data_IF_348395517490
#
_entry.id   IF_348395517490
#
_cell.length_a   1.000
_cell.length_b   1.000
_cell.length_c   1.000
_cell.angle_alpha   90.00
_cell.angle_beta   90.00
_cell.angle_gamma   90.00
#
_symmetry.space_group_name_H-M   'P 1'
#
loop_
_entity.id
_entity.type
_entity.pdbx_description
1 polymer ?
#
# COMPACT_ATOMS: atom_id res chain seq x y z
N UNK A 1 3.30 25.37 7.06
CA UNK A 1 2.53 25.20 5.31
C UNK A 1 2.68 26.10 4.19
N UNK A 2 3.00 25.57 3.12
CA UNK A 2 3.41 26.65 1.67
C UNK A 2 2.33 27.97 2.05
N UNK A 3 1.32 27.79 2.27
CA UNK A 3 0.54 28.77 2.49
C UNK A 3 0.77 29.64 3.97
N UNK A 4 1.57 29.39 4.61
CA UNK A 4 1.97 30.30 5.76
C UNK A 4 1.00 29.81 7.02
N UNK A 5 0.15 28.92 6.71
CA UNK A 5 -0.73 27.84 7.91
C UNK A 5 0.09 27.18 9.04
N UNK A 6 -0.26 27.89 9.99
CA UNK A 6 0.61 27.11 11.19
C UNK A 6 -0.38 26.39 11.96
N UNK A 7 -0.02 24.92 12.14
CA UNK A 7 -0.67 24.65 13.77
C UNK A 7 -0.35 24.85 15.01
N UNK A 8 -0.95 25.18 15.97
CA UNK A 8 -0.59 25.97 17.12
C UNK A 8 -1.35 25.15 18.34
N UNK A 9 -0.68 24.56 19.20
CA UNK A 9 -1.30 24.07 20.80
C UNK A 9 -1.40 25.09 21.61
N UNK A 10 -2.09 24.78 21.85
CA UNK A 10 -2.68 26.08 22.98
C UNK A 10 -2.07 25.51 24.82
N UNK A 11 -1.99 25.49 25.91
CA UNK A 11 -2.00 25.07 27.01
C UNK A 11 -2.07 23.96 27.53
N UNK A 12 -3.73 23.74 26.77
CA UNK A 12 -4.54 22.18 27.07
C UNK A 12 -3.72 21.48 26.07
N UNK A 13 -4.02 21.72 24.93
CA UNK A 13 -3.22 20.91 23.85
C UNK A 13 -2.34 20.22 24.22
N UNK A 14 -1.43 21.38 24.22
CA UNK A 14 -0.39 20.67 24.87
C UNK A 14 0.35 20.36 25.98
N UNK A 15 -0.59 19.99 26.71
CA UNK A 15 -0.49 19.29 28.08
C UNK A 15 -0.67 17.68 27.79
N UNK A 16 -2.00 17.61 26.82
CA UNK A 16 -2.54 16.66 26.29
C UNK A 16 -1.19 16.15 25.45
N UNK A 17 -0.97 16.72 24.47
CA UNK A 17 0.06 16.26 23.82
C UNK A 17 1.42 15.78 24.03
N UNK A 18 1.66 16.27 25.50
CA UNK A 18 2.93 15.22 26.09
C UNK A 18 2.09 14.29 27.18
N UNK A 19 1.11 13.74 27.07
CA UNK A 19 0.83 12.99 27.80
C UNK A 19 0.25 11.17 27.03
N UNK A 20 0.24 10.04 27.75
CA UNK A 20 -0.20 9.11 26.78
C UNK A 20 -1.98 8.59 26.23
N UNK A 21 -1.84 8.32 25.97
CA UNK A 21 -3.58 8.39 25.12
C UNK A 21 -3.81 6.96 24.59
N UNK A 22 -4.64 6.91 24.67
CA UNK A 22 -5.39 5.07 24.32
C UNK A 22 -5.14 4.76 22.97
N UNK A 23 -4.85 3.21 23.05
CA UNK A 23 -4.13 2.67 22.13
C UNK A 23 -4.50 2.41 20.71
N UNK A 24 -5.75 2.77 20.60
CA UNK A 24 -6.65 2.70 19.30
C UNK A 24 -6.10 4.04 18.57
N UNK A 25 -5.90 4.95 19.43
CA UNK A 25 -6.12 6.58 18.84
C UNK A 25 -6.53 7.71 19.57
N UNK A 26 -6.24 9.07 19.25
CA UNK A 26 -7.17 9.86 20.06
C UNK A 26 -8.63 10.06 18.98
N UNK A 27 -9.40 10.13 19.81
CA UNK A 27 -11.23 9.78 19.60
C UNK A 27 -11.71 10.93 18.42
N UNK A 28 -10.86 12.22 18.14
CA UNK A 28 -11.45 13.28 17.71
C UNK A 28 -10.43 12.93 16.18
N UNK A 29 -9.35 12.12 15.95
CA UNK A 29 -8.69 11.67 14.92
C UNK A 29 -9.34 10.56 14.28
N UNK A 30 -9.77 9.56 15.08
CA UNK A 30 -10.52 8.18 14.65
C UNK A 30 -11.97 8.71 14.22
N UNK A 31 -12.77 9.85 14.94
CA UNK A 31 -14.25 9.65 14.36
C UNK A 31 -13.91 11.03 12.80
N UNK A 32 -12.74 12.10 12.71
CA UNK A 32 -12.72 12.71 11.37
C UNK A 32 -12.34 11.31 10.53
N UNK A 33 -11.51 10.30 10.90
CA UNK A 33 -10.87 9.34 9.79
C UNK A 33 -12.39 8.31 9.25
N UNK A 34 -13.39 8.15 10.49
CA UNK A 34 -14.20 7.14 10.51
C UNK A 34 -15.12 8.10 8.74
N UNK A 35 -15.09 9.09 9.30
CA UNK A 35 -16.16 10.33 8.96
C UNK A 35 -15.95 10.16 6.79
N UNK A 36 -14.40 10.50 7.30
CA UNK A 36 -14.09 10.19 5.51
C UNK A 36 -14.06 8.91 4.90
N UNK A 37 -13.42 7.80 5.83
CA UNK A 37 -14.24 6.43 4.85
C UNK A 37 -15.18 6.14 4.80
N UNK A 38 -16.44 6.42 5.16
CA UNK A 38 -17.86 6.60 4.76
C UNK A 38 -18.12 7.48 3.72
N UNK A 39 -17.47 8.57 3.78
CA UNK A 39 -17.66 9.71 2.56
C UNK A 39 -17.27 9.03 1.71
N UNK A 40 -16.05 8.23 1.89
CA UNK A 40 -15.28 8.76 0.50
C UNK A 40 -16.00 6.61 0.15
N UNK A 41 -15.95 5.67 0.78
CA UNK A 41 -16.39 4.66 0.45
C UNK A 41 -17.88 3.80 0.75
N UNK A 42 -18.38 4.65 1.32
CA UNK A 42 -19.71 3.88 1.63
C UNK A 42 -19.57 2.67 2.15
N UNK A 43 -18.57 2.14 2.62
CA UNK A 43 -19.16 0.91 3.34
C UNK A 43 -20.24 -0.17 3.87
N UNK A 44 -20.31 -0.71 3.05
CA UNK A 44 -21.86 -1.64 3.97
C UNK A 44 -21.70 -1.76 5.75
N UNK A 45 -20.48 -2.60 5.86
CA UNK A 45 -20.31 -2.51 6.89
C UNK A 45 -20.18 -1.54 8.14
N UNK A 46 -20.73 -0.57 7.59
CA UNK A 46 -20.28 0.97 8.54
C UNK A 46 -22.07 0.78 9.37
N UNK A 47 -22.55 0.52 8.73
CA UNK A 47 -24.21 0.03 9.46
C UNK A 47 -24.34 -1.15 10.24
N UNK A 48 -23.31 -2.03 10.16
CA UNK A 48 -23.22 -3.11 10.58
C UNK A 48 -24.06 -2.98 12.20
N UNK A 49 -24.08 -4.65 12.77
CA UNK A 49 -24.03 -4.72 14.05
C UNK A 49 -22.69 -5.20 14.64
N UNK A 50 -22.05 -5.69 15.98
CA UNK A 50 -20.90 -5.59 16.20
C UNK A 50 -20.22 -7.59 15.25
N UNK A 51 -21.51 -8.45 15.78
CA UNK A 51 -21.60 -9.81 14.94
C UNK A 51 -21.61 -9.51 13.67
N UNK A 52 -22.01 -9.07 12.95
CA UNK A 52 -22.36 -9.22 11.43
C UNK A 52 -20.73 -8.31 10.77
N UNK A 53 -19.90 -7.84 11.70
CA UNK A 53 -18.47 -6.93 11.53
C UNK A 53 -18.58 -6.19 11.29
N UNK A 54 -19.54 -5.06 12.03
CA UNK A 54 -19.16 -3.61 11.91
C UNK A 54 -17.84 -3.02 11.93
N UNK A 55 -17.83 -2.28 10.60
CA UNK A 55 -16.62 -1.35 10.61
C UNK A 55 -16.23 -0.32 11.61
N UNK A 56 -14.80 -0.97 12.23
CA UNK A 56 -13.85 -0.10 13.15
C UNK A 56 -12.80 0.23 12.85
N UNK A 57 -12.22 1.24 13.51
CA UNK A 57 -10.59 1.79 13.11
C UNK A 57 -10.03 2.24 14.33
N UNK A 58 -8.56 2.01 13.90
CA UNK A 58 -7.52 2.42 14.59
C UNK A 58 -6.65 2.84 14.06
N UNK A 59 -5.56 3.91 15.13
CA UNK A 59 -3.98 4.66 14.20
C UNK A 59 -3.33 3.45 14.70
N UNK A 60 -2.57 3.68 13.33
CA UNK A 60 -1.00 3.03 13.33
C UNK A 60 0.27 3.94 13.65
N UNK A 61 1.10 3.24 13.76
CA UNK A 61 2.37 4.43 13.47
C UNK A 61 2.95 3.96 12.28
N UNK A 62 2.36 4.63 11.31
CA UNK A 62 2.65 4.50 9.51
C UNK A 62 1.61 2.72 9.01
N UNK A 63 1.41 2.58 7.87
CA UNK A 63 0.77 0.96 7.61
C UNK A 63 1.80 -0.43 7.85
N UNK A 64 2.60 0.39 7.67
CA UNK A 64 3.72 -0.95 8.13
C UNK A 64 3.51 -1.41 9.32
N UNK A 65 3.45 -0.71 11.05
CA UNK A 65 3.01 -1.33 11.92
C UNK A 65 2.06 -2.19 11.88
N UNK A 66 0.62 -1.42 10.92
CA UNK A 66 -0.51 -2.07 11.42
C UNK A 66 -0.03 -3.31 10.20
N UNK A 67 0.49 -3.58 8.97
CA UNK A 67 0.32 -4.54 8.52
C UNK A 67 0.95 -5.82 9.21
N UNK A 68 2.25 -5.56 9.78
CA UNK A 68 3.14 -6.47 10.94
C UNK A 68 1.88 -7.10 11.85
N UNK A 69 0.88 -5.88 12.79
CA UNK A 69 -0.03 -6.59 13.78
C UNK A 69 -1.05 -7.52 13.20
N UNK A 70 -1.61 -7.07 11.92
CA UNK A 70 -2.43 -7.88 11.08
C UNK A 70 -1.55 -9.54 10.85
N UNK A 71 -0.73 -9.60 10.11
CA UNK A 71 0.44 -10.76 9.81
C UNK A 71 0.44 -11.21 10.89
N UNK A 72 0.99 -11.04 11.99
CA UNK A 72 1.12 -11.56 13.28
C UNK A 72 -0.27 -12.68 13.77
N UNK A 73 -1.35 -11.35 13.61
CA UNK A 73 -2.84 -12.04 14.26
C UNK A 73 -3.17 -13.09 13.52
N UNK A 74 -3.10 -13.02 12.18
CA UNK A 74 -3.53 -14.11 11.39
C UNK A 74 -2.96 -15.08 11.01
N UNK A 75 -1.77 -15.20 10.52
CA UNK A 75 -0.48 -15.91 10.42
C UNK A 75 -0.08 -16.94 11.34
N UNK A 76 0.04 -18.26 11.13
CA UNK A 76 0.98 -19.30 11.64
C UNK A 76 1.92 -19.62 10.68
N UNK A 77 3.02 -20.69 11.52
CA UNK A 77 4.33 -21.25 10.71
C UNK A 77 3.14 -22.47 10.01
N UNK A 78 3.59 -22.49 8.61
CA UNK A 78 2.82 -23.06 7.82
C UNK A 78 1.46 -22.91 7.13
N UNK A 79 1.09 -21.58 7.26
CA UNK A 79 -0.06 -21.26 6.89
C UNK A 79 0.12 -20.91 5.44
N UNK A 80 -0.59 -20.61 5.04
CA UNK A 80 -0.54 -20.29 3.05
C UNK A 80 -1.30 -18.85 2.78
N UNK A 81 -0.36 -18.27 2.80
CA UNK A 81 -0.65 -16.79 2.25
C UNK A 81 -0.56 -16.18 1.19
N UNK A 82 -1.75 -16.20 0.25
CA UNK A 82 -1.99 -15.26 -1.03
C UNK A 82 -1.20 -13.72 -1.35
N UNK A 83 -0.36 -14.00 -2.18
CA UNK A 83 -0.25 -11.90 -2.89
C UNK A 83 -0.04 -12.40 -4.20
N UNK A 84 0.27 -10.81 -5.01
CA UNK A 84 0.32 -11.02 -6.22
C UNK A 84 2.28 -10.19 -6.25
N UNK A 85 2.92 -11.16 -6.36
CA UNK A 85 4.52 -10.59 -6.68
C UNK A 85 4.83 -10.47 -8.12
N UNK A 86 5.55 -9.45 -8.65
CA UNK A 86 6.32 -8.43 -7.43
C UNK A 86 5.86 -7.57 -6.59
N UNK A 87 5.89 -7.63 -5.25
CA UNK A 87 5.24 -6.97 -3.99
C UNK A 87 5.88 -6.03 -3.26
N UNK A 88 5.85 -5.22 -2.42
CA UNK A 88 6.38 -4.41 -1.10
C UNK A 88 7.01 -5.36 -0.19
N UNK A 89 8.31 -4.83 -0.34
CA UNK A 89 9.48 -5.82 0.31
C UNK A 89 9.21 -5.93 2.04
N UNK A 90 8.27 -4.51 2.31
CA UNK A 90 8.04 -4.52 3.90
C UNK A 90 7.26 -5.84 4.12
N UNK A 91 6.04 -6.11 3.39
CA UNK A 91 5.26 -7.20 3.47
C UNK A 91 5.89 -8.68 3.42
N UNK A 92 6.63 -9.16 2.35
CA UNK A 92 7.38 -9.90 2.43
C UNK A 92 8.50 -9.92 3.41
N UNK A 93 8.94 -8.75 4.07
CA UNK A 93 10.15 -8.45 5.69
C UNK A 93 9.05 -9.32 6.80
N UNK A 94 7.86 -8.63 6.61
CA UNK A 94 6.85 -8.99 7.56
C UNK A 94 6.64 -10.76 7.62
N UNK A 95 6.66 -11.38 6.47
CA UNK A 95 5.47 -12.24 6.27
C UNK A 95 6.71 -13.86 6.76
N UNK A 96 8.03 -13.53 6.49
CA UNK A 96 9.05 -13.99 6.45
C UNK A 96 8.96 -15.19 7.86
N UNK A 97 9.23 -14.21 8.88
CA UNK A 97 9.56 -14.29 10.13
C UNK A 97 8.40 -15.18 10.51
N UNK A 98 7.33 -15.24 9.71
CA UNK A 98 6.33 -15.72 10.52
C UNK A 98 6.00 -17.38 9.95
N UNK A 99 6.88 -17.62 9.00
CA UNK A 99 7.18 -19.09 8.62
C UNK A 99 6.22 -19.89 8.01
N UNK A 100 5.14 -18.95 7.19
CA UNK A 100 4.23 -18.78 6.43
C UNK A 100 4.44 -19.69 4.91
N UNK A 101 4.02 -20.31 4.40
CA UNK A 101 3.78 -20.29 2.86
C UNK A 101 3.59 -18.99 2.15
N UNK A 102 4.52 -18.42 1.30
CA UNK A 102 3.92 -17.31 0.78
C UNK A 102 3.91 -17.99 -1.35
N UNK A 103 2.36 -17.84 -1.27
CA UNK A 103 1.95 -18.68 -2.53
C UNK A 103 2.05 -17.30 -3.79
N UNK A 104 2.51 -17.01 -4.72
CA UNK A 104 2.21 -16.15 -5.78
C UNK A 104 1.21 -16.40 -6.76
N UNK A 105 0.42 -15.02 -6.73
CA UNK A 105 -0.53 -15.19 -7.85
C UNK A 105 -0.32 -14.48 -8.75
N UNK A 106 -0.54 -14.88 -10.16
CA UNK A 106 0.18 -13.88 -10.99
C UNK A 106 -1.21 -12.69 -11.32
N UNK A 107 0.14 -11.30 -11.69
CA UNK A 107 -0.33 -9.78 -12.00
C UNK A 107 0.01 -9.42 -13.45
N UNK A 108 -0.47 -8.41 -13.96
CA UNK A 108 -0.37 -7.82 -14.88
C UNK A 108 -0.25 -5.84 -14.77
N UNK A 109 -0.24 -5.42 -15.52
CA UNK A 109 -0.26 -3.88 -15.51
C UNK A 109 -1.95 -3.73 -14.60
N UNK A 110 -2.70 -4.45 -15.10
CA UNK A 110 -4.42 -4.09 -13.75
C UNK A 110 -3.88 -4.69 -13.03
N UNK A 111 -2.68 -5.59 -12.12
CA UNK A 111 -2.99 -6.02 -11.23
C UNK A 111 -3.01 -7.24 -10.93
N UNK A 112 -3.21 -7.91 -9.82
CA UNK A 112 -3.71 -9.39 -10.06
C UNK A 112 -5.08 -9.81 -10.42
N UNK A 113 -4.56 -11.06 -11.21
CA UNK A 113 -5.81 -11.68 -12.59
C UNK A 113 -6.10 -13.00 -11.59
N UNK A 114 -8.02 -12.32 -11.71
CA UNK A 114 -8.55 -13.12 -10.99
C UNK A 114 -8.93 -14.88 -11.55
N UNK A 115 -8.54 -15.22 -12.76
CA UNK A 115 -8.31 -16.30 -13.60
C UNK A 115 -7.28 -16.71 -12.70
N UNK A 116 -5.93 -16.61 -12.18
CA UNK A 116 -4.80 -17.20 -11.99
C UNK A 116 -5.00 -17.42 -10.46
N UNK A 117 -5.41 -16.59 -9.51
CA UNK A 117 -5.74 -16.47 -8.20
C UNK A 117 -7.08 -18.11 -8.35
N UNK A 118 -8.13 -17.88 -9.15
CA UNK A 118 -8.88 -19.20 -9.39
C UNK A 118 -7.83 -20.56 -9.10
N UNK A 119 -7.67 -20.12 -10.14
CA UNK A 119 -5.75 -21.51 -10.84
C UNK A 119 -5.55 -22.07 -9.77
N UNK A 120 -4.84 -20.94 -8.71
CA UNK A 120 -4.52 -21.36 -7.64
C UNK A 120 -5.07 -21.73 -6.44
N UNK A 121 -6.45 -21.55 -6.34
CA UNK A 121 -7.53 -21.80 -4.95
C UNK A 121 -8.30 -23.16 -5.51
N UNK A 122 -7.91 -23.49 -6.75
CA UNK A 122 -8.74 -24.96 -7.15
C UNK A 122 -7.93 -26.38 -6.02
N UNK A 123 -6.74 -25.77 -6.04
CA UNK A 123 -6.16 -26.46 -5.46
C UNK A 123 -6.57 -27.28 -4.11
N UNK A 124 -7.55 -26.44 -3.38
CA UNK A 124 -8.36 -26.98 -2.04
C UNK A 124 -9.81 -26.83 -2.53
N UNK A 125 -10.53 -27.49 -1.72
CA UNK A 125 -12.03 -27.29 -1.13
C UNK A 125 -12.23 -26.43 -0.67
N UNK A 126 -13.39 -25.72 -1.24
CA UNK A 126 -14.32 -24.48 -0.36
C UNK A 126 -14.51 -24.90 0.40
N UNK A 127 -14.92 -26.14 1.13
CA UNK A 127 -15.74 -26.52 2.00
C UNK A 127 -14.93 -26.87 3.10
N UNK A 128 -13.40 -27.05 3.07
CA UNK A 128 -12.27 -27.35 4.05
C UNK A 128 -12.01 -25.64 4.65
N UNK A 129 -12.97 -24.93 4.05
CA UNK A 129 -11.67 -23.33 4.93
C UNK A 129 -11.80 -23.25 6.36
N UNK A 130 -13.13 -24.14 6.74
CA UNK A 130 -13.32 -23.80 8.41
C UNK A 130 -13.05 -24.91 8.98
N UNK A 131 -12.05 -26.17 8.30
CA UNK A 131 -12.16 -27.19 9.10
C UNK A 131 -10.61 -26.92 9.82
N UNK A 132 -10.65 -27.16 11.41
CA UNK A 132 -9.54 -27.49 11.90
C UNK A 132 -8.19 -28.08 11.22
N UNK A 133 -7.16 -27.43 11.13
CA UNK A 133 -6.26 -28.09 10.38
C UNK A 133 -5.94 -27.24 9.14
N UNK A 134 -7.00 -26.78 8.01
CA UNK A 134 -7.00 -26.96 7.03
C UNK A 134 -5.82 -25.76 6.34
N UNK A 135 -5.39 -26.39 5.64
CA UNK A 135 -4.44 -25.55 4.55
C UNK A 135 -5.08 -24.95 3.99
N UNK A 136 -6.36 -24.58 3.52
CA UNK A 136 -6.71 -23.47 2.68
C UNK A 136 -6.61 -22.23 3.10
N UNK A 137 -5.77 -21.32 2.11
CA UNK A 137 -5.30 -19.96 1.96
C UNK A 137 -6.26 -19.15 3.21
N UNK A 138 -6.16 -18.03 4.07
CA UNK A 138 -7.08 -17.76 4.94
C UNK A 138 -6.90 -15.56 4.65
N UNK A 139 -5.57 -15.69 3.86
CA UNK A 139 -4.95 -14.56 3.97
C UNK A 139 -5.15 -14.31 2.40
N UNK A 140 -5.25 -13.30 1.77
CA UNK A 140 -4.76 -12.29 0.64
C UNK A 140 -4.02 -10.95 0.45
N UNK A 141 -3.85 -10.89 0.33
CA UNK A 141 -2.40 -9.76 0.52
C UNK A 141 -2.54 -9.01 -1.05
N UNK A 142 -2.66 -7.42 -1.34
CA UNK A 142 -2.76 -6.88 -2.18
C UNK A 142 -2.59 -5.25 -2.05
N UNK A 143 -2.15 -4.32 -2.92
CA UNK A 143 -2.17 -3.27 -3.36
C UNK A 143 -2.55 -2.68 -4.68
N UNK A 144 -3.86 -2.37 -4.10
CA UNK A 144 -4.91 -2.14 -5.49
C UNK A 144 -4.79 -1.49 -5.91
N UNK A 145 -4.00 -0.13 -5.77
CA UNK A 145 -3.81 1.03 -6.45
C UNK A 145 -2.33 1.79 -6.51
N UNK A 146 -1.53 1.72 -7.59
CA UNK A 146 -0.14 2.11 -7.78
C UNK A 146 0.96 1.33 -7.46
N UNK A 147 0.29 0.18 -7.25
CA UNK A 147 0.72 -0.75 -6.25
C UNK A 147 3.16 -0.78 -6.60
N UNK A 148 3.39 -1.36 -5.16
CA UNK A 148 4.66 -1.04 -5.39
C UNK A 148 5.26 -2.20 -5.33
N UNK A 149 6.10 -2.80 -6.36
CA UNK A 149 7.14 -2.26 -6.66
C UNK A 149 6.48 -1.48 -8.57
N UNK A 150 5.43 -2.21 -8.98
CA UNK A 150 4.74 -2.49 -10.50
C UNK A 150 4.13 -1.06 -10.50
N UNK A 151 3.47 -0.43 -9.92
CA UNK A 151 2.86 0.91 -10.57
C UNK A 151 1.57 0.32 -11.02
N UNK A 152 0.96 -1.17 -11.28
CA UNK A 152 -0.23 -1.42 -11.50
C UNK A 152 -1.72 -1.22 -10.40
N UNK A 153 -2.69 -0.99 -11.15
CA UNK A 153 -3.69 -0.71 -10.58
C UNK A 153 -5.21 -1.47 -11.11
N UNK A 154 -5.35 -2.21 -9.96
CA UNK A 154 -6.26 -3.19 -9.77
C UNK A 154 -8.30 -2.67 -10.36
N UNK A 155 -8.36 -2.87 -11.98
CA UNK A 155 -9.81 -2.54 -12.11
C UNK A 155 -11.38 -2.99 -11.33
N UNK A 156 -11.98 -1.96 -11.36
CA UNK A 156 -13.09 -2.30 -10.69
C UNK A 156 -13.77 -4.21 -10.70
N UNK A 157 -13.81 -4.71 -12.27
CA UNK A 157 -14.14 -5.80 -12.42
C UNK A 157 -13.43 -6.56 -12.19
N UNK A 158 -11.60 -6.55 -11.92
CA UNK A 158 -11.30 -7.60 -11.39
C UNK A 158 -11.53 -7.45 -9.76
N UNK A 159 -11.42 -6.45 -9.31
CA UNK A 159 -11.36 -6.54 -7.77
C UNK A 159 -13.05 -7.24 -7.42
N UNK A 160 -14.10 -6.84 -7.77
CA UNK A 160 -15.48 -7.63 -7.79
C UNK A 160 -15.07 -9.38 -7.94
N UNK A 161 -14.59 -9.60 -8.95
CA UNK A 161 -13.97 -11.14 -9.21
C UNK A 161 -13.14 -11.73 -8.11
N UNK A 162 -12.32 -10.89 -7.87
CA UNK A 162 -11.07 -11.04 -6.42
C UNK A 162 -12.11 -11.64 -5.30
N UNK A 163 -12.69 -10.63 -4.81
CA UNK A 163 -13.75 -10.75 -3.71
C UNK A 163 -14.91 -11.69 -3.93
N UNK A 164 -15.21 -11.96 -5.18
CA UNK A 164 -16.06 -13.18 -4.97
C UNK A 164 -15.36 -14.36 -4.49
N UNK A 165 -14.25 -14.94 -5.32
CA UNK A 165 -13.31 -16.11 -4.94
C UNK A 165 -12.80 -15.89 -3.47
N UNK A 166 -13.13 -14.62 -2.42
CA UNK A 166 -12.38 -14.36 -1.23
C UNK A 166 -13.81 -15.36 -0.80
N UNK A 167 -15.31 -14.69 -0.98
CA UNK A 167 -16.43 -15.12 -0.35
C UNK A 167 -16.39 -16.49 -0.62
N UNK A 168 -16.30 -17.68 -1.57
CA UNK A 168 -15.82 -18.56 -2.20
C UNK A 168 -15.27 -19.60 -1.13
N UNK A 169 -13.47 -18.84 -0.68
CA UNK A 169 -12.88 -19.84 -0.18
C UNK A 169 -12.93 -19.34 1.15
N UNK A 170 -13.52 -18.50 1.80
CA UNK A 170 -13.40 -17.51 3.40
C UNK A 170 -12.38 -16.96 3.47
N UNK A 171 -11.62 -16.26 2.62
CA UNK A 171 -10.70 -15.37 2.27
C UNK A 171 -10.58 -13.98 3.61
N UNK A 172 -9.85 -13.55 4.37
CA UNK A 172 -9.61 -12.49 4.48
C UNK A 172 -8.73 -11.58 3.32
N UNK A 173 -9.42 -10.26 2.98
CA UNK A 173 -8.57 -9.84 2.15
C UNK A 173 -7.74 -8.39 2.79
N UNK A 174 -6.13 -8.46 2.80
CA UNK A 174 -5.83 -7.27 3.63
C UNK A 174 -5.25 -6.00 2.33
N UNK A 175 -6.15 -5.22 2.26
CA UNK A 175 -6.12 -4.23 1.51
C UNK A 175 -4.91 -2.97 2.00
N UNK A 176 -4.38 -3.02 1.02
CA UNK A 176 -3.02 -2.06 1.41
C UNK A 176 -3.16 -1.18 0.20
N UNK A 177 -3.43 0.54 0.77
CA UNK A 177 -3.55 1.30 -0.15
C UNK A 177 -3.15 2.64 0.10
N UNK A 178 -1.96 2.48 0.40
CA UNK A 178 -1.11 4.00 0.92
C UNK A 178 -1.16 4.73 -0.09
N UNK A 179 -1.65 4.50 -1.78
CA UNK A 179 -1.84 5.47 -3.04
C UNK A 179 -3.01 5.21 -3.12
N UNK A 180 -4.11 5.33 -2.84
CA UNK A 180 -5.62 5.60 -2.90
C UNK A 180 -5.79 7.12 -3.71
N UNK A 181 -5.03 7.93 -2.97
CA UNK A 181 -5.21 9.39 -2.91
C UNK A 181 -4.42 9.40 -4.10
N UNK A 182 -3.46 9.06 -4.76
CA UNK A 182 -2.43 9.12 -5.57
C UNK A 182 -2.87 8.47 -6.93
N UNK A 183 -4.15 8.46 -7.55
CA UNK A 183 -4.62 8.25 -8.83
C UNK A 183 -5.02 9.07 -9.42
N UNK A 184 -4.73 9.19 -10.55
CA UNK A 184 -4.38 10.35 -11.64
C UNK A 184 -5.55 10.82 -11.96
N UNK A 185 -6.79 10.17 -12.37
CA UNK A 185 -7.71 10.14 -12.51
C UNK A 185 -9.33 10.08 -11.85
N UNK A 186 -10.23 11.17 -12.26
CA UNK A 186 -11.64 10.79 -10.97
C UNK A 186 -12.27 10.14 -12.28
N UNK A 187 -13.23 9.60 -11.69
CA UNK A 187 -13.91 9.57 -10.56
C UNK A 187 -12.45 8.11 -9.79
N UNK A 188 -12.50 8.11 -8.62
CA UNK A 188 -11.31 7.60 -8.05
C UNK A 188 -11.79 5.93 -8.16
N UNK A 189 -10.90 4.97 -7.91
CA UNK A 189 -11.99 3.54 -8.21
C UNK A 189 -12.47 2.60 -6.69
N UNK A 190 -13.36 2.15 -7.35
CA UNK A 190 -14.15 1.61 -5.66
C UNK A 190 -12.65 0.93 -5.38
N UNK A 191 -12.92 1.03 -3.52
CA UNK A 191 -11.96 0.07 -2.96
C UNK A 191 -12.70 -1.34 -2.49
N UNK A 192 -12.12 -2.28 -2.18
CA UNK A 192 -12.61 -3.67 -1.57
C UNK A 192 -13.64 -3.49 -0.42
N UNK A 193 -13.17 -2.32 0.78
CA UNK A 193 -13.53 -1.95 1.59
C UNK A 193 -15.25 -1.73 1.23
N UNK A 194 -15.27 -0.69 0.14
CA UNK A 194 -16.68 -0.63 -0.88
C UNK A 194 -17.59 -1.45 -1.20
N UNK A 195 -16.77 -2.92 -1.41
CA UNK A 195 -17.78 -4.01 -1.61
C UNK A 195 -17.45 -4.99 -0.32
N UNK A 196 -17.33 -4.98 0.79
CA UNK A 196 -17.70 -5.69 1.90
C UNK A 196 -18.62 -5.53 2.23
N UNK A 197 -19.52 -6.46 1.91
CA UNK A 197 -20.72 -7.12 2.90
C UNK A 197 -21.13 -8.21 3.34
N UNK A 198 -19.40 -8.80 4.02
CA UNK A 198 -19.23 -10.02 4.68
C UNK A 198 -18.55 -10.03 6.37
N UNK A 199 -17.74 -8.44 6.27
CA UNK A 199 -16.89 -8.24 7.06
C UNK A 199 -15.54 -9.23 6.65
N UNK A 200 -14.85 -8.91 5.57
CA UNK A 200 -13.78 -9.85 5.11
C UNK A 200 -12.73 -8.91 4.78
N UNK A 201 -13.04 -7.80 4.82
CA UNK A 201 -11.71 -7.23 4.22
C UNK A 201 -11.00 -6.27 5.14
N UNK A 202 -9.49 -5.93 5.32
CA UNK A 202 -9.60 -5.45 6.50
C UNK A 202 -7.76 -4.62 5.31
N UNK A 203 -8.43 -2.94 5.89
CA UNK A 203 -7.49 -1.81 4.76
C UNK A 203 -6.51 -1.33 5.72
N UNK A 204 -5.17 -1.07 5.30
CA UNK A 204 -4.48 0.08 5.73
C UNK A 204 -4.67 1.17 4.61
N UNK A 205 -4.50 2.25 5.48
CA UNK A 205 -4.34 3.75 4.61
C UNK A 205 -3.14 4.03 5.76
N UNK A 206 -2.28 5.30 4.69
CA UNK A 206 -0.96 6.36 5.22
C UNK A 206 -1.62 7.65 4.72
N UNK A 207 -1.00 8.47 6.03
CA UNK A 207 -0.46 9.58 5.67
C UNK A 207 0.53 10.16 4.58
N UNK A 208 1.74 9.26 5.30
CA UNK A 208 2.94 9.58 4.47
C UNK A 208 3.07 9.82 3.06
N UNK A 209 2.25 9.62 1.81
CA UNK A 209 2.13 9.72 0.86
C UNK A 209 1.72 11.18 0.29
N UNK A 210 0.48 11.88 1.42
CA UNK A 210 -0.18 12.89 1.27
C UNK A 210 -0.16 14.31 2.12
N UNK A 211 0.49 13.96 3.23
CA UNK A 211 0.84 14.65 4.13
C UNK A 211 2.79 15.02 4.48
N UNK A 212 3.24 13.45 4.74
CA UNK A 212 4.15 13.87 5.61
C UNK A 212 4.60 12.21 5.79
N UNK A 213 5.75 11.39 5.48
CA UNK A 213 6.20 10.15 5.54
C UNK A 213 6.66 10.29 7.37
N UNK A 214 7.38 11.38 7.74
CA UNK A 214 8.37 11.94 8.73
C UNK A 214 7.07 11.85 9.94
N UNK A 215 6.06 12.18 9.85
CA UNK A 215 4.76 11.76 10.78
C UNK A 215 4.57 10.67 11.25
N UNK A 216 4.58 9.36 10.43
CA UNK A 216 3.89 8.03 11.05
C UNK A 216 2.74 7.83 11.29
N UNK A 217 2.33 8.32 10.75
CA UNK A 217 0.34 7.99 11.00
C UNK A 217 0.25 7.19 9.99
N UNK A 218 -0.78 5.99 10.12
CA UNK A 218 -1.01 5.30 9.65
C UNK A 218 -2.56 4.83 10.64
N UNK A 219 -3.60 4.33 9.41
CA UNK A 219 -4.60 3.70 10.31
C UNK A 219 -5.24 2.41 9.61
N UNK A 220 -5.92 1.42 10.43
CA UNK A 220 -6.66 0.18 10.19
C UNK A 220 -7.81 0.11 10.19
N UNK A 221 -8.61 0.01 8.72
CA UNK A 221 -9.83 0.10 8.90
C UNK A 221 -10.77 -1.40 8.82
N UNK A 222 -11.35 -1.93 9.40
CA UNK A 222 -11.89 -3.63 9.27
C UNK A 222 -12.83 -3.75 9.97
N UNK A 223 -13.30 -5.33 9.77
CA UNK A 223 -14.40 -5.40 11.09
C UNK A 223 -13.72 -5.69 12.57
N UNK A 224 -14.91 -4.52 13.35
CA UNK A 224 -14.80 -4.30 14.77
C UNK A 224 -13.69 -5.74 15.59
N UNK A 225 -14.02 -6.82 15.74
CA UNK A 225 -13.50 -8.17 15.94
C UNK A 225 -12.20 -7.97 15.80
N UNK A 226 -11.69 -8.13 14.43
CA UNK A 226 -10.38 -8.17 14.00
C UNK A 226 -9.24 -6.87 14.64
N UNK A 227 -10.12 -5.86 14.50
CA UNK A 227 -9.10 -4.40 14.73
C UNK A 227 -9.43 -3.90 16.19
N UNK A 228 -10.30 -4.50 16.81
CA UNK A 228 -10.30 -4.79 18.68
C UNK A 228 -8.89 -5.82 19.00
N UNK A 229 -8.53 -6.67 18.47
CA UNK A 229 -7.28 -7.32 18.23
C UNK A 229 -5.85 -6.52 17.90
N UNK A 230 -6.23 -5.79 16.91
CA UNK A 230 -4.70 -4.87 16.66
C UNK A 230 -4.44 -4.21 17.78
N UNK A 231 -5.47 -3.60 18.08
CA UNK A 231 -5.54 -2.57 19.59
C UNK A 231 -5.03 -2.97 20.46
N UNK A 232 -5.44 -4.56 20.90
CA UNK A 232 -4.70 -5.09 21.63
C UNK A 232 -3.38 -5.58 21.58
N UNK A 233 -2.42 -5.83 20.57
CA UNK A 233 -1.24 -5.85 20.29
C UNK A 233 -0.55 -4.91 20.11
N UNK A 234 -1.02 -3.43 19.66
CA UNK A 234 -0.92 -2.31 20.03
C UNK A 234 -0.50 -1.93 21.47
N UNK A 235 -1.31 -2.17 22.40
CA UNK A 235 -1.46 -1.85 23.97
C UNK A 235 0.05 -2.58 24.51
N UNK A 236 0.24 -4.00 23.51
CA UNK A 236 0.75 -5.17 24.25
C UNK A 236 2.80 -4.79 23.81
N UNK A 237 2.52 -4.05 22.54
CA UNK A 237 3.86 -3.54 22.02
C UNK A 237 4.55 -2.31 22.32
N UNK A 238 4.05 -1.25 21.23
CA UNK A 238 3.92 -0.19 21.02
C UNK A 238 3.51 1.12 22.09
N UNK A 239 2.27 0.36 22.50
CA UNK A 239 1.22 1.50 23.45
C UNK A 239 0.31 1.91 23.23
N UNK A 240 0.90 3.45 21.90
CA UNK A 240 0.02 3.74 21.60
C UNK A 240 1.12 4.94 20.04
N UNK A 241 0.35 4.90 19.24
CA UNK A 241 1.25 6.52 18.27
C UNK A 241 1.36 6.91 18.95
N UNK A 242 2.16 8.24 19.02
CA UNK A 242 2.56 9.57 19.49
C UNK A 242 1.43 10.14 18.90
N UNK A 243 0.74 10.35 20.68
CA UNK A 243 0.21 11.56 20.71
C UNK A 243 0.23 12.71 20.24
N UNK A 244 1.70 13.42 20.15
CA UNK A 244 2.09 14.78 20.04
C UNK A 244 1.65 14.41 18.22
N UNK A 245 1.86 13.77 17.53
CA UNK A 245 1.83 13.54 15.89
C UNK A 245 0.14 13.49 15.74
N UNK A 246 -0.54 12.65 16.39
CA UNK A 246 -2.00 12.74 16.15
C UNK A 246 -2.73 13.84 16.23
N UNK A 247 -2.45 14.69 17.39
CA UNK A 247 -2.88 15.67 17.84
C UNK A 247 -2.45 17.03 16.63
N UNK A 248 -0.96 16.79 16.17
CA UNK A 248 -0.96 17.34 14.85
C UNK A 248 -1.81 17.79 13.86
N UNK A 249 -1.87 15.86 13.82
CA UNK A 249 -2.68 15.92 12.30
C UNK A 249 -4.13 16.14 12.13
N UNK A 250 -4.66 16.01 13.68
CA UNK A 250 -5.96 16.05 13.85
C UNK A 250 -6.66 17.44 14.16
N UNK A 251 -5.68 18.22 14.36
CA UNK A 251 -5.86 20.13 14.30
C UNK A 251 -5.47 20.18 12.96
N UNK A 252 -4.70 19.88 11.90
CA UNK A 252 -4.32 20.02 10.16
C UNK A 252 -5.87 19.71 9.91
N UNK A 253 -6.46 18.03 10.33
CA UNK A 253 -7.29 17.83 9.26
C UNK A 253 -9.08 18.13 9.70
N UNK A 254 -8.93 18.91 10.75
CA UNK A 254 -10.21 19.93 11.56
C UNK A 254 -10.69 21.48 10.92
N UNK A 255 -8.82 21.97 11.01
CA UNK A 255 -9.07 22.87 10.14
C UNK A 255 -9.32 23.19 8.66
N UNK A 256 -9.28 22.12 8.34
CA UNK A 256 -8.97 22.48 6.75
C UNK A 256 -10.33 21.57 6.59
N UNK A 257 -11.20 21.04 7.10
CA UNK A 257 -12.48 20.18 7.05
C UNK A 257 -12.45 18.64 6.08
N UNK A 258 -13.25 18.47 5.65
CA UNK A 258 -13.36 17.08 4.15
C UNK A 258 -12.89 17.80 3.22
N UNK A 259 -13.59 18.83 2.85
CA UNK A 259 -13.23 19.47 1.41
C UNK A 259 -12.07 19.81 1.46
N UNK A 260 -11.59 20.91 2.52
CA UNK A 260 -10.02 21.45 2.47
C UNK A 260 -9.29 20.41 2.30
N UNK A 261 -8.92 18.93 3.19
CA UNK A 261 -8.34 17.87 2.95
C UNK A 261 -8.22 17.85 1.49
N UNK A 262 -9.55 17.43 0.58
CA UNK A 262 -9.61 16.82 -0.57
C UNK A 262 -9.09 18.19 -1.95
N UNK A 263 -9.24 19.14 -1.42
CA UNK A 263 -8.73 20.45 -1.99
C UNK A 263 -7.15 20.00 -1.81
N UNK A 264 -6.50 19.70 -1.01
CA UNK A 264 -5.15 19.75 -0.62
C UNK A 264 -4.87 18.38 -1.41
N UNK A 265 -5.45 17.35 -1.43
CA UNK A 265 -5.04 16.07 -2.21
C UNK A 265 -5.00 16.06 -3.49
N UNK A 266 -6.02 17.19 -4.38
CA UNK A 266 -5.88 17.46 -5.57
C UNK A 266 -4.50 17.87 -6.27
N UNK A 267 -4.18 19.23 -4.98
CA UNK A 267 -2.78 19.59 -5.67
C UNK A 267 -1.45 18.47 -5.49
N UNK A 268 -1.79 17.85 -4.27
CA UNK A 268 -0.66 16.72 -4.42
C UNK A 268 -1.03 15.75 -5.52
N UNK A 269 -1.96 15.38 -5.80
CA UNK A 269 -2.07 14.67 -7.12
C UNK A 269 -1.31 15.20 -8.58
N UNK A 270 -2.36 16.71 -8.74
CA UNK A 270 -1.31 17.71 -9.56
C UNK A 270 0.30 17.32 -10.20
N UNK A 271 0.89 17.54 -8.74
CA UNK A 271 2.07 17.22 -8.19
C UNK A 271 2.91 16.19 -8.94
N UNK A 272 2.36 15.17 -8.68
CA UNK A 272 2.91 13.48 -8.71
C UNK A 272 2.38 13.16 -10.21
N UNK A 273 1.06 13.81 -10.82
CA UNK A 273 1.42 13.56 -12.39
C UNK A 273 2.19 14.16 -12.77
N UNK A 274 2.07 15.42 -12.69
CA UNK A 274 3.80 16.14 -13.81
C UNK A 274 4.74 15.49 -13.60
N UNK A 275 5.22 14.52 -12.39
CA UNK A 275 6.23 14.18 -11.73
C UNK A 275 6.44 12.88 -12.69
N UNK A 276 5.22 12.26 -13.19
CA UNK A 276 4.47 10.71 -13.70
C UNK A 276 5.23 11.16 -14.93
N UNK A 277 4.85 12.16 -15.78
CA UNK A 277 4.82 12.94 -17.01
C UNK A 277 6.03 12.99 -17.68
N UNK A 278 6.84 13.70 -16.61
CA UNK A 278 7.93 14.06 -16.80
C UNK A 278 9.10 12.73 -17.18
N UNK A 279 9.00 11.86 -16.36
CA UNK A 279 9.69 10.43 -16.18
C UNK A 279 8.97 9.97 -17.31
N UNK A 280 7.85 9.82 -17.63
CA UNK A 280 7.59 8.76 -18.99
C UNK A 280 8.08 9.53 -20.29
N UNK A 281 8.25 10.97 -20.24
CA UNK A 281 8.48 11.72 -21.37
C UNK A 281 10.16 11.38 -21.40
N UNK A 282 10.95 11.33 -20.54
CA UNK A 282 12.51 11.05 -20.19
C UNK A 282 12.81 9.18 -20.60
N UNK A 283 12.09 8.83 -19.71
CA UNK A 283 11.70 7.08 -20.72
C UNK A 283 11.51 7.05 -22.05
N UNK A 284 10.57 7.63 -22.46
CA UNK A 284 10.73 7.33 -24.11
C UNK A 284 12.27 7.47 -24.49
N UNK A 285 12.24 9.11 -24.64
CA UNK A 285 13.15 9.35 -24.90
C UNK A 285 15.04 9.12 -24.97
N UNK A 286 14.78 7.98 -23.54
CA UNK A 286 16.51 7.70 -23.33
C UNK A 286 16.47 6.29 -23.02
N UNK A 287 15.11 5.28 -23.07
CA UNK A 287 15.32 4.10 -22.96
C UNK A 287 14.50 3.02 -23.67
N UNK A 288 13.41 4.27 -24.58
CA UNK A 288 12.52 2.98 -25.97
C UNK A 288 13.30 1.85 -26.34
N UNK A 289 14.57 1.94 -26.34
CA UNK A 289 15.24 0.63 -27.37
C UNK A 289 15.99 -0.36 -26.77
N UNK A 290 15.72 -0.01 -25.42
CA UNK A 290 16.77 -0.66 -24.37
C UNK A 290 15.49 -1.26 -23.04
N UNK A 291 14.48 -0.50 -23.23
CA UNK A 291 13.69 -1.38 -22.38
C UNK A 291 12.17 -0.93 -22.54
N UNK A 292 11.37 -1.80 -21.38
CA UNK A 292 10.08 -1.57 -21.49
C UNK A 292 9.51 -1.09 -20.45
N UNK A 293 8.29 -0.47 -20.46
CA UNK A 293 7.44 -0.08 -19.12
C UNK A 293 5.88 0.21 -19.25
N UNK A 294 4.95 0.27 -18.80
CA UNK A 294 3.60 0.98 -18.83
C UNK A 294 3.15 1.74 -17.77
N UNK A 295 2.61 3.15 -18.26
CA UNK A 295 2.07 3.97 -17.61
C UNK A 295 1.70 3.68 -16.50
N UNK A 296 1.97 4.21 -14.97
CA UNK A 296 1.10 4.09 -14.16
C UNK A 296 -0.16 4.68 -13.94
N UNK A 297 -1.08 4.72 -13.82
CA UNK A 297 -2.51 5.54 -13.42
C UNK A 297 -2.15 5.96 -11.84
N UNK A 298 -1.92 5.52 -11.17
CA UNK A 298 -1.58 6.27 -9.71
C UNK A 298 -0.02 5.73 -9.22
N UNK A 299 0.25 5.95 -7.69
CA UNK A 299 1.14 5.81 -6.96
C UNK A 299 2.66 7.21 -7.31
N UNK A 300 3.68 6.45 -7.12
CA UNK A 300 4.98 6.86 -7.46
C UNK A 300 6.30 6.32 -7.93
N UNK A 301 5.82 5.42 -8.73
CA UNK A 301 6.75 3.68 -9.28
C UNK A 301 6.53 3.72 -10.95
N UNK A 302 7.65 3.51 -11.36
CA UNK A 302 7.54 3.36 -12.50
C UNK A 302 8.39 1.76 -12.82
N UNK A 303 7.74 0.46 -12.98
CA UNK A 303 8.15 -0.39 -13.08
C UNK A 303 9.34 -0.73 -14.71
N UNK A 304 10.33 -0.76 -14.81
CA UNK A 304 10.32 -0.66 -16.04
C UNK A 304 11.31 -2.14 -16.25
N UNK A 305 10.84 -2.92 -17.39
CA UNK A 305 11.87 -4.22 -17.84
C UNK A 305 13.24 -3.44 -18.78
N UNK A 306 14.57 -4.31 -17.85
CA UNK A 306 15.66 -3.59 -19.06
C UNK A 306 15.59 -4.97 -20.50
N UNK A 307 15.96 -4.75 -21.50
CA UNK A 307 16.05 -5.93 -22.54
C UNK A 307 17.49 -5.93 -22.66
N UNK A 308 17.67 -7.44 -22.79
CA UNK A 308 18.73 -8.20 -22.87
C UNK A 308 19.71 -8.55 -21.65
N UNK A 309 19.12 -7.81 -20.32
CA UNK A 309 19.48 -8.06 -18.83
C UNK A 309 18.69 -8.80 -18.05
N UNK A 310 19.04 -10.28 -18.25
CA UNK A 310 18.72 -11.38 -17.15
C UNK A 310 18.31 -10.95 -15.56
N UNK A 311 19.60 -9.68 -14.98
CA UNK A 311 19.61 -9.90 -13.59
C UNK A 311 20.30 -8.51 -13.50
N UNK A 312 18.98 -7.40 -12.55
CA UNK A 312 19.37 -5.72 -12.61
C UNK A 312 20.48 -5.96 -11.42
N UNK A 313 20.47 -7.08 -10.61
CA UNK A 313 21.25 -6.67 -8.95
C UNK A 313 22.26 -5.68 -9.06
N UNK A 314 23.15 -6.77 -9.54
CA UNK A 314 24.83 -5.99 -10.05
C UNK A 314 24.92 -4.54 -10.73
N UNK A 315 23.98 -4.71 -11.74
CA UNK A 315 24.21 -3.44 -12.70
C UNK A 315 23.47 -2.52 -12.03
N UNK A 316 22.58 -2.00 -11.00
CA UNK A 316 22.19 -0.85 -10.15
C UNK A 316 22.75 -0.77 -9.07
N UNK A 317 23.24 -2.31 -8.28
CA UNK A 317 23.65 -1.79 -6.81
C UNK A 317 24.94 -1.21 -6.98
N UNK A 318 25.70 -1.48 -8.13
CA UNK A 318 27.57 -1.31 -8.34
C UNK A 318 27.35 -0.28 -9.25
N UNK A 319 27.54 -0.55 -10.74
CA UNK A 319 27.16 0.33 -12.23
C UNK A 319 26.49 1.46 -11.86
N UNK A 320 25.55 1.54 -11.64
CA UNK A 320 24.18 2.67 -11.55
C UNK A 320 24.93 3.65 -10.61
N UNK A 321 25.27 3.27 -9.15
CA UNK A 321 25.48 3.97 -8.38
C UNK A 321 26.71 4.34 -8.46
N UNK A 322 28.41 4.32 -9.42
CA UNK A 322 29.07 4.82 -9.68
C UNK A 322 28.39 6.18 -10.83
N UNK A 323 27.41 5.68 -11.39
CA UNK A 323 27.20 6.71 -12.01
C UNK A 323 26.50 7.65 -11.72
N UNK A 324 25.96 7.81 -10.11
CA UNK A 324 24.90 9.03 -9.43
C UNK A 324 23.69 8.27 -10.20
N UNK A 325 23.35 6.95 -10.47
CA UNK A 325 21.79 6.30 -10.49
C UNK A 325 21.32 6.04 -9.76
N UNK A 326 20.53 6.12 -8.75
CA UNK A 326 19.98 5.81 -7.95
C UNK A 326 18.15 4.94 -7.85
N UNK A 327 18.53 3.94 -8.31
CA UNK A 327 17.09 2.98 -8.81
C UNK A 327 17.28 1.85 -7.56
N UNK A 328 15.84 1.05 -7.54
CA UNK A 328 16.28 -0.28 -6.77
C UNK A 328 15.78 -1.85 -7.55
N UNK A 329 16.84 -2.43 -7.52
CA UNK A 329 16.78 -3.69 -8.66
C UNK A 329 15.63 -4.41 -7.70
N UNK A 330 15.21 -5.48 -8.97
CA UNK A 330 13.93 -6.00 -8.84
C UNK A 330 13.52 -7.15 -8.04
N UNK A 331 14.70 -7.67 -8.41
CA UNK A 331 14.86 -9.02 -7.35
C UNK A 331 14.40 -8.67 -6.34
N UNK A 332 14.32 -7.82 -5.14
CA UNK A 332 13.81 -7.56 -3.84
C UNK A 332 13.27 -7.47 -3.50
N UNK A 333 11.55 -7.17 -4.48
CA UNK A 333 10.41 -7.10 -4.41
C UNK A 333 9.58 -8.75 -4.66
N UNK A 334 10.67 -9.83 -4.92
CA UNK A 334 10.55 -11.10 -5.01
C UNK A 334 10.51 -11.80 -4.01
N UNK A 335 9.37 -12.96 -4.24
CA UNK A 335 9.22 -13.63 -2.82
C UNK A 335 10.61 -14.47 -2.67
N UNK A 336 11.49 -15.05 -3.56
CA UNK A 336 12.61 -15.74 -3.75
C UNK A 336 13.15 -14.73 -4.44
N UNK A 337 14.49 -13.71 -3.25
CA UNK A 337 14.92 -12.60 -4.32
C UNK A 337 16.25 -13.16 -4.74
N UNK A 338 16.60 -14.32 -4.65
CA UNK A 338 17.75 -15.57 -6.00
C UNK A 338 17.68 -15.73 -7.21
N UNK A 339 16.38 -15.12 -7.15
CA UNK A 339 15.64 -15.40 -8.74
C UNK A 339 16.08 -14.27 -9.35
N UNK A 340 16.91 -14.80 -10.27
CA UNK A 340 17.28 -13.44 -11.57
C UNK A 340 16.06 -12.40 -11.64
N UNK A 341 16.39 -11.15 -11.91
CA UNK A 341 14.96 -10.31 -12.29
C UNK A 341 15.55 -9.06 -12.52
N UNK A 342 14.73 -8.81 -14.31
CA UNK A 342 15.34 -8.10 -15.39
C UNK A 342 14.96 -6.70 -15.27
N UNK A 343 13.62 -6.32 -13.96
CA UNK A 343 13.09 -4.95 -13.82
C UNK A 343 14.51 -4.33 -12.57
N UNK A 344 13.62 -2.87 -12.95
CA UNK A 344 14.03 -2.27 -12.05
C UNK A 344 13.05 -1.17 -11.48
N UNK A 345 13.04 -0.41 -10.38
CA UNK A 345 11.80 0.19 -9.61
C UNK A 345 12.34 1.69 -9.87
N UNK A 346 11.81 2.54 -10.77
CA UNK A 346 12.51 4.21 -10.19
C UNK A 346 11.36 4.97 -9.53
N UNK A 347 11.49 5.82 -8.84
CA UNK A 347 10.26 6.48 -7.73
C UNK A 347 10.19 7.84 -8.74
N UNK A 348 9.12 8.68 -9.04
CA UNK A 348 9.20 9.87 -9.40
C UNK A 348 8.95 10.59 -8.02
N UNK A 349 8.69 10.45 -6.51
CA UNK A 349 8.15 11.15 -5.89
C UNK A 349 9.62 12.52 -4.83
N UNK A 350 10.48 12.61 -5.71
CA UNK A 350 11.53 13.66 -5.29
C UNK A 350 12.20 14.54 -6.15
N UNK A 351 13.10 13.34 -7.13
CA UNK A 351 14.08 14.21 -8.24
C UNK A 351 13.08 15.43 -9.03
N UNK A 352 13.84 16.23 -9.43
CA UNK A 352 13.13 17.16 -10.95
C UNK A 352 13.25 16.65 -11.77
N UNK A 353 12.12 17.20 -13.04
CA UNK A 353 12.37 16.57 -14.13
C UNK A 353 13.99 16.84 -14.71
N UNK A 354 15.10 17.56 -14.81
CA UNK A 354 16.06 17.61 -15.14
C UNK A 354 16.93 16.15 -14.75
N UNK A 355 16.72 16.06 -13.15
CA UNK A 355 17.29 14.75 -12.74
C UNK A 355 17.28 13.79 -13.26
N UNK A 356 15.59 12.91 -13.55
CA UNK A 356 15.15 12.20 -14.01
C UNK A 356 15.84 12.26 -15.66
N UNK A 357 15.75 12.96 -15.69
CA UNK A 357 16.33 12.87 -17.74
C UNK A 357 17.83 12.47 -17.79
N UNK A 358 18.54 13.40 -16.71
CA UNK A 358 20.21 12.94 -16.80
C UNK A 358 20.29 11.57 -16.20
N UNK A 359 19.51 11.54 -14.83
CA UNK A 359 19.55 9.18 -14.44
C UNK A 359 19.24 8.70 -15.66
N UNK A 360 17.61 8.78 -16.36
CA UNK A 360 17.92 8.09 -17.25
C UNK A 360 18.57 7.82 -18.38
N UNK A 361 19.27 8.73 -19.33
CA UNK A 361 20.62 9.37 -20.14
C UNK A 361 21.74 7.86 -19.66
N UNK A 362 22.15 7.85 -18.43
CA UNK A 362 23.16 7.25 -17.88
C UNK A 362 22.76 5.79 -17.74
N UNK A 363 21.78 5.81 -17.25
CA UNK A 363 20.95 4.27 -17.60
C UNK A 363 21.09 3.55 -18.84
N UNK A 364 20.82 4.45 -19.25
CA UNK A 364 20.57 3.55 -21.02
C UNK A 364 22.15 3.61 -21.52
N UNK A 365 23.14 4.08 -21.27
CA UNK A 365 24.39 4.15 -21.83
C UNK A 365 24.88 3.05 -20.81
N UNK A 366 24.12 2.87 -19.33
CA UNK A 366 24.86 1.55 -18.78
C UNK A 366 24.27 -0.04 -19.23
N UNK A 367 23.20 0.04 -19.84
CA UNK A 367 22.36 -0.92 -20.40
C UNK A 367 23.33 -1.15 -22.00
N UNK A 368 23.54 -0.38 -22.65
CA UNK A 368 24.59 -0.40 -23.63
C UNK A 368 25.84 -0.58 -23.56
N UNK A 369 26.45 -0.77 -22.32
CA UNK A 369 27.77 -0.78 -22.06
C UNK A 369 27.22 -2.55 -21.57
N UNK A 370 26.22 -2.84 -21.02
CA UNK A 370 25.98 -3.95 -20.69
C UNK A 370 25.53 -5.26 -21.82
N UNK A 371 25.06 -4.91 -22.52
CA UNK A 371 24.58 -6.02 -23.75
C UNK A 371 25.84 -5.85 -24.95
#
# INVERSE_FOLDING_TARGET
>A
MKNGASVVFDETTMKRALQYSGSCGIPELISWMKDLQRNLHSPPTASYSVEAGQMEMCVTTGSQEGLCKIFEMLVNPGDNVLLDAPTYSGTLAALQPLGCNIINVLSDQYGMIPGALRDVLSRWDPADAKKPGSTVPRVLYTIPNGGNPTGASMTTERKREVYQLAREYDLLIIEDDPYYFLQFQKPWAPTFLSMDVDGRIIRTDSFSKILSSGLRIGFVTGPKPLVDRVVLHIQASTMHTSTFTQLIISQLLHGWGQEGFLNHIDGVVEFYRNQRDAMLSSADRWLKDVAEWHAPAAGMFLWIRLKGIADTQQLIMEKALEKEVLLVPGGVFNIDSSVPCPYVRAAFSLSTPQQIDEAFKRLASLIKEAL
#
